data_IF_377466922166
#
_entry.id   IF_377466922166
#
_cell.length_a   1.000
_cell.length_b   1.000
_cell.length_c   1.000
_cell.angle_alpha   90.00
_cell.angle_beta   90.00
_cell.angle_gamma   90.00
#
_symmetry.space_group_name_H-M   'P 1'
#
loop_
_entity.id
_entity.type
_entity.pdbx_description
1 polymer ?
#
# COMPACT_ATOMS: atom_id res chain seq x y z
N UNK A 1 -28.39 -3.95 7.73
CA UNK A 1 -27.45 -5.31 7.67
C UNK A 1 -26.80 -4.82 6.15
N UNK A 2 -25.02 -5.31 6.73
CA UNK A 2 -24.08 -4.63 5.32
C UNK A 2 -24.21 -5.48 4.40
N UNK A 3 -24.41 -4.96 2.90
CA UNK A 3 -24.01 -5.78 1.67
C UNK A 3 -23.12 -6.75 1.57
N UNK A 4 -21.81 -6.66 2.26
CA UNK A 4 -21.07 -7.74 1.89
C UNK A 4 -21.59 -8.75 3.24
N UNK A 5 -22.29 -8.72 3.90
CA UNK A 5 -23.01 -9.71 5.15
C UNK A 5 -24.00 -10.21 4.01
N UNK A 6 -25.08 -9.50 3.79
CA UNK A 6 -26.01 -9.86 2.37
C UNK A 6 -25.65 -10.99 1.35
N UNK A 7 -24.33 -10.58 1.11
CA UNK A 7 -23.81 -11.36 -0.05
C UNK A 7 -23.07 -12.34 0.14
N UNK A 8 -22.23 -12.99 1.03
CA UNK A 8 -21.75 -13.90 1.50
C UNK A 8 -22.70 -14.88 1.81
N UNK A 9 -24.03 -13.94 2.87
CA UNK A 9 -25.05 -15.74 2.76
C UNK A 9 -25.57 -15.65 1.29
N UNK A 10 -25.79 -15.08 0.39
CA UNK A 10 -26.75 -15.43 -0.62
C UNK A 10 -25.55 -15.69 -1.96
N UNK A 11 -24.72 -15.69 -2.39
CA UNK A 11 -24.24 -16.18 -3.27
C UNK A 11 -23.22 -17.44 -2.69
N UNK A 12 -23.52 -18.24 -3.49
CA UNK A 12 -22.12 -19.46 -3.46
C UNK A 12 -21.08 -19.18 -3.66
N UNK A 13 -20.03 -19.66 -3.22
CA UNK A 13 -18.61 -19.27 -3.61
C UNK A 13 -18.14 -17.80 -3.71
N UNK A 14 -19.49 -16.73 -2.81
CA UNK A 14 -18.55 -15.13 -2.40
C UNK A 14 -17.13 -15.10 -2.52
N UNK A 15 -16.28 -15.79 -1.84
CA UNK A 15 -14.63 -16.22 -1.70
C UNK A 15 -14.00 -15.94 -2.99
N UNK A 16 -14.38 -16.81 -3.86
CA UNK A 16 -13.64 -16.94 -5.10
C UNK A 16 -14.05 -15.62 -6.09
N UNK A 17 -14.86 -14.98 -6.03
CA UNK A 17 -15.46 -13.82 -6.84
C UNK A 17 -14.67 -12.79 -6.44
N UNK A 18 -14.11 -12.67 -4.85
CA UNK A 18 -13.31 -11.28 -4.27
C UNK A 18 -11.94 -11.17 -4.65
N UNK A 19 -11.45 -12.39 -5.15
CA UNK A 19 -10.12 -12.60 -5.59
C UNK A 19 -10.19 -11.82 -7.17
N UNK A 20 -11.08 -11.73 -7.89
CA UNK A 20 -11.19 -11.04 -9.65
C UNK A 20 -11.23 -10.36 -9.56
N UNK A 21 -12.07 -9.68 -8.69
CA UNK A 21 -12.82 -8.30 -8.06
C UNK A 21 -11.33 -7.51 -7.79
N UNK A 22 -10.92 -8.01 -6.59
CA UNK A 22 -9.50 -7.15 -6.48
C UNK A 22 -8.35 -6.99 -7.58
N UNK A 23 -8.50 -7.90 -8.20
CA UNK A 23 -7.22 -7.68 -9.02
C UNK A 23 -7.95 -6.61 -10.24
N UNK A 24 -9.34 -6.92 -10.75
CA UNK A 24 -9.66 -5.96 -11.96
C UNK A 24 -9.33 -4.50 -10.84
N UNK A 25 -10.17 -4.39 -9.52
CA UNK A 25 -9.69 -3.12 -9.15
C UNK A 25 -8.31 -2.48 -8.87
N UNK A 26 -7.16 -3.21 -8.90
CA UNK A 26 -5.97 -3.33 -9.05
C UNK A 26 -5.50 -3.06 -10.06
N UNK A 27 -5.72 -3.63 -11.33
CA UNK A 27 -5.53 -3.18 -12.65
C UNK A 27 -5.99 -1.80 -13.03
N UNK A 28 -7.00 -0.99 -12.75
CA UNK A 28 -8.01 -0.05 -13.32
C UNK A 28 -7.17 0.98 -12.59
N UNK A 29 -6.75 0.88 -11.41
CA UNK A 29 -6.08 2.08 -10.65
C UNK A 29 -4.83 1.83 -11.16
N UNK A 30 -4.05 1.04 -11.30
CA UNK A 30 -2.68 1.29 -11.97
C UNK A 30 -2.39 1.42 -13.27
N UNK A 31 -3.79 1.52 -14.36
CA UNK A 31 -3.81 2.14 -15.15
C UNK A 31 -4.36 3.82 -15.60
N UNK A 32 -5.06 4.08 -14.36
CA UNK A 32 -5.61 5.32 -14.51
C UNK A 32 -4.31 6.26 -13.91
N UNK A 33 -3.64 5.50 -12.79
CA UNK A 33 -2.49 6.37 -12.42
C UNK A 33 -0.95 5.91 -13.58
N UNK A 34 -1.62 5.60 -14.47
CA UNK A 34 0.13 5.21 -15.49
C UNK A 34 1.35 4.35 -14.78
N UNK A 35 1.15 3.43 -14.16
CA UNK A 35 1.18 2.10 -13.57
C UNK A 35 2.60 3.07 -12.98
N UNK A 36 2.90 3.96 -11.64
CA UNK A 36 3.54 4.87 -11.04
C UNK A 36 5.21 3.70 -10.56
N UNK A 37 4.73 2.56 -9.89
CA UNK A 37 5.67 1.74 -9.81
C UNK A 37 6.97 1.82 -10.78
N UNK A 38 6.46 1.92 -12.17
CA UNK A 38 7.66 1.77 -12.95
C UNK A 38 8.38 3.09 -13.07
N UNK A 39 7.93 3.75 -12.96
CA UNK A 39 9.10 5.47 -12.82
C UNK A 39 9.82 5.78 -11.38
N UNK A 40 9.57 4.53 -10.29
CA UNK A 40 9.96 4.80 -8.95
C UNK A 40 10.64 3.15 -8.45
N UNK A 41 12.43 3.53 -7.53
CA UNK A 41 11.99 2.33 -6.64
C UNK A 41 11.19 2.33 -6.03
N UNK A 42 10.93 1.02 -5.28
CA UNK A 42 9.73 0.57 -4.29
C UNK A 42 10.37 -0.65 -3.74
N UNK A 43 11.14 -0.08 -2.10
CA UNK A 43 11.62 -0.88 -1.27
C UNK A 43 10.11 -1.17 0.10
N UNK A 44 10.25 -2.59 -0.17
CA UNK A 44 9.13 -3.45 0.86
C UNK A 44 9.80 -3.90 2.41
N UNK A 45 9.64 -3.30 3.51
CA UNK A 45 9.87 -4.22 4.53
C UNK A 45 8.93 -4.93 4.81
N UNK A 46 9.29 -6.48 5.30
CA UNK A 46 8.20 -7.34 5.97
C UNK A 46 8.83 -8.04 6.72
N UNK A 47 7.64 -8.38 8.05
CA UNK A 47 8.69 -9.16 9.19
C UNK A 47 7.53 -8.85 10.19
N UNK A 48 7.54 -9.77 11.34
CA UNK A 48 6.85 -9.91 12.59
C UNK A 48 7.10 -8.18 13.32
N UNK A 49 8.47 -7.75 13.48
CA UNK A 49 8.38 -6.63 14.01
C UNK A 49 9.51 -5.77 12.93
N UNK A 50 9.60 -4.84 13.79
CA UNK A 50 10.89 -3.59 13.34
C UNK A 50 10.09 -2.92 11.78
N UNK A 51 9.20 -3.63 11.43
CA UNK A 51 9.01 -2.66 10.02
C UNK A 51 9.23 -1.54 10.00
N UNK A 52 8.48 -0.80 10.44
CA UNK A 52 8.11 0.46 10.72
C UNK A 52 9.34 0.98 11.14
N UNK A 53 10.00 0.77 12.27
CA UNK A 53 11.46 1.28 12.22
C UNK A 53 12.35 1.46 11.22
N UNK A 54 12.78 0.31 10.69
CA UNK A 54 13.74 0.09 9.10
C UNK A 54 13.13 1.02 8.48
N UNK A 55 11.61 1.20 8.07
CA UNK A 55 11.65 2.18 7.08
C UNK A 55 11.98 3.75 7.06
N UNK A 56 11.33 3.54 8.62
CA UNK A 56 12.37 5.30 8.83
C UNK A 56 13.84 5.29 8.67
N UNK A 57 14.43 4.10 8.91
CA UNK A 57 15.62 4.54 8.73
C UNK A 57 16.34 4.54 7.33
N UNK A 58 15.68 3.49 6.61
CA UNK A 58 16.16 3.32 4.99
C UNK A 58 15.60 5.03 4.62
N UNK A 59 14.98 5.34 4.75
CA UNK A 59 14.28 6.85 4.71
C UNK A 59 15.13 7.64 5.20
N UNK A 60 15.55 7.96 5.75
CA UNK A 60 16.36 8.85 6.80
C UNK A 60 17.85 8.60 5.78
N UNK A 61 18.51 7.34 5.48
CA UNK A 61 19.42 7.17 5.03
C UNK A 61 19.33 7.84 3.01
N UNK A 62 18.40 7.63 2.96
CA UNK A 62 18.29 7.77 0.96
C UNK A 62 18.30 9.36 1.56
N UNK A 63 17.19 10.11 2.42
CA UNK A 63 17.09 11.66 2.36
C UNK A 63 18.57 11.91 2.84
N UNK A 64 19.40 11.54 3.65
CA UNK A 64 20.76 11.99 4.06
C UNK A 64 21.51 12.16 2.45
N UNK A 65 21.68 11.15 2.05
CA UNK A 65 22.24 10.74 0.72
C UNK A 65 21.81 11.60 -1.20
N UNK A 66 20.65 12.48 -0.24
CA UNK A 66 20.17 13.61 -1.50
C UNK A 66 19.10 12.71 -1.96
N UNK A 67 18.87 11.52 -1.97
CA UNK A 67 17.60 11.05 -2.38
C UNK A 67 16.36 11.72 -1.87
N UNK A 68 15.07 12.09 -3.28
CA UNK A 68 14.27 12.18 -3.02
C UNK A 68 13.61 10.83 -2.84
N UNK A 69 12.71 10.81 -1.32
CA UNK A 69 12.29 9.30 -0.98
C UNK A 69 11.10 9.87 -0.19
N UNK A 70 10.30 8.65 -0.57
CA UNK A 70 8.79 9.19 -0.03
C UNK A 70 9.02 7.97 1.22
N UNK A 71 7.97 8.01 2.00
CA UNK A 71 8.07 6.76 3.42
C UNK A 71 6.43 6.67 3.32
N UNK A 72 5.70 5.37 3.49
CA UNK A 72 4.20 4.78 3.78
C UNK A 72 4.44 3.76 4.68
N UNK A 73 4.07 4.25 6.24
CA UNK A 73 4.27 3.22 6.74
C UNK A 73 2.81 3.49 8.10
N UNK A 74 2.32 2.52 8.76
CA UNK A 74 1.25 2.16 9.75
C UNK A 74 1.17 4.18 11.00
N UNK A 75 1.87 4.71 10.85
CA UNK A 75 2.18 5.85 11.90
C UNK A 75 2.34 7.00 10.98
N UNK A 76 2.91 6.96 9.80
CA UNK A 76 3.07 8.08 9.22
C UNK A 76 3.25 7.88 7.84
N UNK A 77 2.92 9.01 6.72
CA UNK A 77 3.63 8.84 5.41
C UNK A 77 3.62 10.28 5.04
N UNK A 78 4.59 10.45 3.58
CA UNK A 78 4.87 11.52 2.94
C UNK A 78 6.32 11.42 1.69
N UNK A 79 6.81 12.45 1.58
CA UNK A 79 7.98 12.51 0.68
C UNK A 79 8.99 13.59 1.40
N UNK A 80 8.37 14.75 1.16
CA UNK A 80 8.93 16.02 1.68
C UNK A 80 8.89 16.66 3.16
N UNK A 81 7.52 16.44 3.58
CA UNK A 81 6.97 16.07 4.69
C UNK A 81 6.42 15.09 5.55
N UNK A 82 6.40 14.39 6.56
CA UNK A 82 5.99 13.44 7.15
C UNK A 82 4.46 13.79 7.87
N UNK A 83 3.18 12.91 7.40
CA UNK A 83 2.21 13.70 8.21
C UNK A 83 1.83 12.25 9.00
N UNK A 84 1.79 12.70 10.39
CA UNK A 84 0.95 11.50 10.71
C UNK A 84 -0.14 10.37 10.72
N UNK A 85 -0.28 9.43 10.59
CA UNK A 85 -2.00 8.74 10.35
C UNK A 85 -2.30 8.62 11.42
N UNK A 86 -3.45 9.47 11.51
CA UNK A 86 -4.15 9.53 12.83
C UNK A 86 -5.32 8.10 12.74
#
# INVERSE_FOLDING_TARGET
>A
MKIKTFLMDNLPDYNRLVIPYHLGKAVLAAEKYHFPGKKMRVIAVTGTNGKTSTCFLIWKMLNHAGYKTGLMTTVAWGVDKLEEQI
#
